data_IF_196521953769
#
_entry.id   IF_196521953769
#
_cell.length_a   1.000
_cell.length_b   1.000
_cell.length_c   1.000
_cell.angle_alpha   90.00
_cell.angle_beta   90.00
_cell.angle_gamma   90.00
#
_symmetry.space_group_name_H-M   'P 1'
#
loop_
_entity.id
_entity.type
_entity.pdbx_description
1 polymer ?
#
# COMPACT_ATOMS: atom_id res chain seq x y z
N UNK A 1 5.73 20.85 -47.99
CA UNK A 1 5.91 21.11 -46.66
C UNK A 1 4.73 20.46 -46.01
N UNK A 2 4.80 19.06 -45.25
CA UNK A 2 3.94 18.48 -44.91
C UNK A 2 3.33 18.82 -43.29
N UNK A 3 2.59 19.58 -42.31
CA UNK A 3 2.64 19.53 -40.87
C UNK A 3 2.13 18.42 -40.49
N UNK A 4 2.93 17.98 -39.50
CA UNK A 4 2.50 16.66 -38.92
C UNK A 4 1.98 17.12 -37.60
N UNK A 5 0.67 16.42 -37.59
CA UNK A 5 -0.55 17.08 -36.85
C UNK A 5 0.03 16.19 -35.40
N UNK A 6 0.70 16.79 -34.13
CA UNK A 6 0.75 16.30 -32.80
C UNK A 6 -0.68 16.10 -32.32
N UNK A 7 -1.31 14.89 -32.33
CA UNK A 7 -2.28 14.85 -31.33
C UNK A 7 -1.53 14.25 -29.79
N UNK A 8 -1.19 15.36 -28.97
CA UNK A 8 -1.00 15.27 -28.17
C UNK A 8 -2.41 14.20 -27.19
N UNK A 9 -2.50 13.58 -26.95
CA UNK A 9 -3.78 12.97 -26.13
C UNK A 9 -3.27 13.33 -24.89
N UNK A 10 -3.89 14.18 -24.61
CA UNK A 10 -3.94 14.26 -22.99
C UNK A 10 -4.69 13.85 -22.35
N UNK A 11 -3.59 12.85 -21.66
CA UNK A 11 -3.80 11.26 -20.59
C UNK A 11 -4.80 12.03 -19.56
N UNK A 12 -6.06 11.46 -18.81
CA UNK A 12 -6.17 12.21 -17.57
C UNK A 12 -5.52 12.44 -16.56
N UNK A 13 -5.92 14.15 -16.38
CA UNK A 13 -4.97 14.80 -15.42
C UNK A 13 -5.36 13.78 -13.98
N UNK A 14 -4.31 13.36 -13.48
CA UNK A 14 -4.31 12.24 -12.19
C UNK A 14 -4.57 13.70 -11.31
N UNK A 15 -5.78 13.45 -10.51
CA UNK A 15 -6.47 14.47 -9.72
C UNK A 15 -5.12 14.09 -8.47
N UNK A 16 -4.85 14.78 -7.39
CA UNK A 16 -4.50 15.12 -6.65
C UNK A 16 -5.18 14.80 -5.40
N UNK A 17 -5.09 13.28 -5.30
CA UNK A 17 -5.62 12.31 -4.07
C UNK A 17 -5.07 12.51 -2.51
N UNK A 18 -3.50 12.69 -2.62
CA UNK A 18 -2.45 12.47 -1.58
C UNK A 18 -3.03 13.77 -0.80
N UNK A 19 -3.31 13.56 0.53
CA UNK A 19 -3.26 14.64 1.54
C UNK A 19 -2.24 14.85 2.08
N UNK A 20 -1.72 13.33 2.92
CA UNK A 20 -0.77 14.04 3.74
C UNK A 20 0.61 12.52 3.44
N UNK A 21 1.92 12.80 3.66
CA UNK A 21 2.67 11.84 3.61
C UNK A 21 3.10 11.42 4.74
N UNK A 22 3.00 10.29 5.36
CA UNK A 22 3.58 9.25 7.07
C UNK A 22 4.65 8.70 5.96
N UNK A 23 5.23 9.31 6.40
CA UNK A 23 7.11 8.85 5.99
C UNK A 23 7.40 8.41 7.41
N UNK A 24 7.42 7.68 8.51
CA UNK A 24 8.10 6.75 9.48
C UNK A 24 9.98 6.56 9.57
N UNK A 25 10.66 7.42 10.25
CA UNK A 25 11.93 7.54 10.02
C UNK A 25 12.31 6.39 11.03
N UNK A 26 11.89 6.19 11.79
CA UNK A 26 12.05 4.69 13.17
C UNK A 26 11.84 3.44 12.24
N UNK A 27 10.85 3.18 11.50
CA UNK A 27 10.13 1.74 11.03
C UNK A 27 10.99 1.46 9.86
N UNK A 28 10.82 3.18 8.73
CA UNK A 28 11.34 3.22 7.50
C UNK A 28 10.06 2.82 6.18
N UNK A 29 8.94 2.92 7.25
CA UNK A 29 7.72 2.62 6.10
C UNK A 29 7.07 3.92 6.40
N UNK A 30 6.76 4.02 4.60
CA UNK A 30 6.02 5.08 4.21
C UNK A 30 4.51 4.49 3.38
N UNK A 31 3.38 6.02 4.03
CA UNK A 31 2.30 5.49 3.93
C UNK A 31 1.56 7.18 3.28
N UNK A 32 0.60 6.58 2.19
CA UNK A 32 0.28 7.99 1.72
C UNK A 32 -1.59 8.36 2.13
N UNK A 33 -1.54 8.79 2.91
CA UNK A 33 -3.15 9.11 3.22
C UNK A 33 -4.01 9.69 2.24
N UNK A 34 -5.01 9.31 1.69
CA UNK A 34 -5.98 9.51 0.69
C UNK A 34 -7.23 10.28 1.23
N UNK A 35 -7.56 11.36 0.60
CA UNK A 35 -9.00 11.61 0.23
C UNK A 35 -10.21 10.10 0.14
N UNK A 36 -10.46 9.96 1.06
CA UNK A 36 -11.38 8.75 1.38
C UNK A 36 -12.88 9.38 0.55
N UNK A 37 -13.30 10.55 0.45
CA UNK A 37 -14.48 11.21 -0.69
C UNK A 37 -14.07 10.12 -2.37
N UNK A 38 -12.43 9.79 -2.68
CA UNK A 38 -12.13 9.89 -3.89
C UNK A 38 -12.60 8.38 -3.86
N UNK A 39 -12.38 7.39 -3.05
CA UNK A 39 -12.93 5.87 -2.99
C UNK A 39 -14.11 6.23 -3.20
N UNK A 40 -15.37 5.06 -2.95
CA UNK A 40 -16.56 4.50 -3.37
C UNK A 40 -16.59 3.64 -2.87
N UNK A 41 -16.52 3.38 -1.34
CA UNK A 41 -16.99 2.23 -0.70
C UNK A 41 -18.74 1.86 -0.96
N UNK A 42 -19.52 2.57 -1.09
CA UNK A 42 -21.06 2.35 -1.40
C UNK A 42 -21.49 1.44 -2.21
N UNK A 43 -20.36 1.36 -3.68
CA UNK A 43 -20.21 0.08 -4.56
C UNK A 43 -20.30 -0.99 -3.92
N UNK A 44 -19.30 -1.31 -3.06
CA UNK A 44 -19.65 -2.84 -2.74
C UNK A 44 -19.76 -2.42 -0.82
N UNK A 45 -20.78 -1.99 -0.17
CA UNK A 45 -21.07 -1.88 0.80
C UNK A 45 -21.92 -3.36 1.33
N UNK A 46 -22.97 -3.38 0.17
CA UNK A 46 -24.30 -4.51 0.40
C UNK A 46 -23.15 -6.08 0.56
N UNK A 47 -22.29 -6.02 -0.22
CA UNK A 47 -21.06 -7.51 -0.45
C UNK A 47 -20.63 -7.27 0.82
N UNK A 48 -20.19 -6.41 1.33
CA UNK A 48 -19.34 -6.05 2.59
C UNK A 48 -19.98 -6.18 4.22
N UNK A 49 -21.37 -6.03 4.23
CA UNK A 49 -22.20 -5.61 4.99
C UNK A 49 -22.67 -7.62 4.87
N UNK A 50 -23.22 -7.84 3.73
CA UNK A 50 -23.16 -9.67 3.72
C UNK A 50 -22.31 -10.61 4.39
N UNK A 51 -21.08 -9.81 4.66
CA UNK A 51 -20.03 -11.04 5.27
C UNK A 51 -19.44 -10.54 6.47
N UNK A 52 -20.15 -9.09 7.00
CA UNK A 52 -19.74 -8.74 8.31
C UNK A 52 -18.39 -8.20 8.21
N UNK A 53 -18.21 -7.21 7.43
CA UNK A 53 -16.99 -6.65 7.18
C UNK A 53 -16.98 -5.31 8.03
N UNK A 54 -16.27 -4.72 8.13
CA UNK A 54 -16.28 -3.22 8.94
C UNK A 54 -15.35 -2.31 7.97
N UNK A 55 -16.20 -1.11 7.53
CA UNK A 55 -15.61 -0.01 6.89
C UNK A 55 -14.20 0.46 7.65
N UNK A 56 -13.18 0.70 7.10
CA UNK A 56 -11.88 1.41 7.51
C UNK A 56 -11.85 2.80 7.79
N UNK A 57 -12.13 3.69 8.56
CA UNK A 57 -11.90 5.56 8.83
C UNK A 57 -10.99 5.41 8.29
N UNK A 58 -9.92 5.25 7.66
CA UNK A 58 -9.19 5.92 6.75
C UNK A 58 -8.94 5.34 5.27
N UNK A 59 -8.19 5.94 4.71
CA UNK A 59 -7.50 5.48 3.25
C UNK A 59 -6.70 6.03 3.15
N UNK A 60 -5.70 4.85 2.48
CA UNK A 60 -4.10 5.05 2.44
C UNK A 60 -3.51 4.14 1.42
N UNK A 61 -2.44 4.18 0.73
CA UNK A 61 -1.79 3.45 -0.28
C UNK A 61 -0.15 3.14 0.54
N UNK A 62 -0.19 1.99 1.11
CA UNK A 62 1.13 1.51 1.47
C UNK A 62 2.33 1.86 0.25
N UNK A 63 3.46 2.64 0.18
CA UNK A 63 4.40 2.63 -0.65
C UNK A 63 5.47 1.94 -0.52
N UNK A 64 5.87 1.92 1.18
CA UNK A 64 7.17 0.91 1.65
C UNK A 64 6.54 0.40 2.84
N UNK A 65 6.03 -1.19 2.73
CA UNK A 65 5.37 -1.66 3.87
C UNK A 65 6.70 -2.43 4.95
N UNK A 66 5.99 -3.10 5.68
CA UNK A 66 7.18 -3.60 6.91
C UNK A 66 7.99 -4.27 6.61
N UNK A 67 8.21 -5.61 5.34
CA UNK A 67 8.94 -6.08 4.66
C UNK A 67 10.08 -5.37 4.27
N UNK A 68 9.87 -4.33 3.43
CA UNK A 68 10.43 -2.97 2.55
C UNK A 68 11.18 -2.77 3.29
N UNK A 69 10.66 -2.36 4.28
CA UNK A 69 11.09 -1.29 5.49
C UNK A 69 12.16 -1.93 6.52
N UNK A 70 12.00 -2.93 7.13
CA UNK A 70 12.96 -4.12 7.22
C UNK A 70 14.18 -4.48 6.35
N UNK A 71 14.21 -4.37 5.35
CA UNK A 71 15.56 -4.88 4.36
C UNK A 71 15.98 -3.06 4.31
N UNK A 72 15.64 -2.32 4.32
CA UNK A 72 16.17 -1.06 4.31
C UNK A 72 16.65 -0.62 5.74
N UNK A 73 16.21 -0.96 7.10
CA UNK A 73 16.83 -0.49 7.89
C UNK A 73 17.68 -1.42 8.28
N UNK A 74 17.54 -2.90 7.74
CA UNK A 74 18.67 -3.86 7.84
C UNK A 74 19.87 -3.25 7.12
N UNK A 75 19.99 -3.26 6.13
CA UNK A 75 21.32 -2.30 5.71
C UNK A 75 21.69 -0.85 6.12
N UNK A 76 21.01 -0.11 6.69
CA UNK A 76 21.61 1.01 7.34
C UNK A 76 22.25 0.45 8.81
N UNK A 77 21.36 -0.46 9.19
CA UNK A 77 21.86 -1.20 11.00
C UNK A 77 23.53 -1.53 10.92
N UNK A 78 23.93 -1.67 9.60
CA UNK A 78 25.57 -1.72 9.54
C UNK A 78 26.35 -0.76 9.40
N UNK A 79 25.65 0.59 9.32
CA UNK A 79 26.65 1.43 9.15
C UNK A 79 26.72 2.76 10.20
N UNK A 80 27.43 3.46 10.60
CA UNK A 80 27.62 4.74 11.72
C UNK A 80 26.28 5.49 11.18
N UNK A 81 26.39 5.58 13.13
CA UNK A 81 25.11 6.35 12.98
C UNK A 81 25.05 7.84 12.10
N UNK A 82 25.85 8.25 11.91
CA UNK A 82 25.82 9.60 11.02
C UNK A 82 25.18 9.29 9.55
N UNK A 83 25.84 8.46 8.91
CA UNK A 83 25.47 7.97 7.61
C UNK A 83 24.39 7.33 7.44
N UNK A 84 23.56 6.89 8.16
CA UNK A 84 22.04 5.99 8.66
C UNK A 84 21.31 7.43 8.48
N UNK A 85 21.63 8.01 9.38
CA UNK A 85 20.74 9.50 9.31
C UNK A 85 20.59 10.58 8.21
N UNK A 86 22.08 10.55 7.45
CA UNK A 86 21.66 10.73 6.15
C UNK A 86 21.45 10.05 4.93
N UNK A 87 21.42 8.61 4.85
CA UNK A 87 20.57 7.79 3.95
C UNK A 87 19.22 7.97 4.45
N UNK A 88 18.95 7.83 5.81
CA UNK A 88 16.97 8.19 5.75
C UNK A 88 16.83 9.67 5.71
N UNK A 89 17.91 10.91 5.53
CA UNK A 89 17.51 12.00 5.16
C UNK A 89 16.87 12.20 3.28
N UNK A 90 18.05 11.54 3.02
CA UNK A 90 17.88 11.77 1.21
C UNK A 90 16.74 10.52 1.46
N UNK A 91 16.29 9.37 1.96
CA UNK A 91 14.70 8.55 1.46
C UNK A 91 14.11 10.33 1.45
N UNK A 92 13.39 10.22 2.90
CA UNK A 92 12.97 11.30 2.79
C UNK A 92 12.69 12.75 1.50
N UNK A 93 13.57 12.99 1.06
CA UNK A 93 13.89 13.99 0.13
C UNK A 93 13.49 13.45 -1.07
N UNK A 94 13.83 12.45 -1.41
CA UNK A 94 12.77 11.10 -2.23
C UNK A 94 11.25 11.31 -2.55
N UNK A 95 11.29 10.90 -1.37
CA UNK A 95 9.79 11.48 -1.09
C UNK A 95 9.03 12.06 -1.14
N UNK A 96 9.66 13.11 -1.06
CA UNK A 96 8.78 14.59 -1.41
C UNK A 96 8.90 15.39 -2.31
N UNK A 97 9.98 14.66 -3.12
CA UNK A 97 10.37 14.62 -4.55
C UNK A 97 9.18 14.33 -5.60
N UNK A 98 8.68 13.06 -5.09
CA UNK A 98 7.58 12.29 -6.26
C UNK A 98 6.48 13.17 -6.09
N UNK A 99 5.80 13.78 -7.22
CA UNK A 99 4.10 14.42 -7.71
C UNK A 99 3.29 12.71 -6.92
N UNK A 100 2.82 12.22 -6.04
CA UNK A 100 2.15 11.64 -5.72
C UNK A 100 0.66 11.46 -6.41
N UNK A 101 0.49 10.82 -7.76
CA UNK A 101 -0.52 11.05 -8.07
C UNK A 101 -1.14 9.55 -8.55
N UNK A 102 -2.59 9.16 -7.96
CA UNK A 102 -2.93 8.04 -7.98
C UNK A 102 -4.36 7.75 -9.21
N UNK A 103 -4.87 6.72 -9.55
CA UNK A 103 -6.08 6.86 -10.38
C UNK A 103 -6.51 5.43 -10.06
N UNK A 104 -7.48 5.06 -9.15
CA UNK A 104 -8.52 4.40 -8.69
C UNK A 104 -9.28 3.66 -10.28
N UNK A 105 -8.58 2.02 -10.01
CA UNK A 105 -9.71 1.44 -10.82
C UNK A 105 -10.90 0.99 -10.18
N UNK A 106 -12.13 0.55 -11.58
CA UNK A 106 -12.80 0.58 -11.47
C UNK A 106 -13.60 -0.58 -10.60
N UNK A 107 -12.59 -1.50 -10.75
CA UNK A 107 -12.34 -3.29 -9.96
C UNK A 107 -12.04 -3.06 -8.23
N UNK A 108 -12.88 -3.77 -7.93
CA UNK A 108 -12.80 -4.31 -6.56
C UNK A 108 -12.76 -5.63 -6.43
N UNK A 109 -12.42 -6.12 -4.79
CA UNK A 109 -11.42 -7.17 -4.79
C UNK A 109 -12.04 -7.93 -3.40
N UNK A 110 -12.66 -8.95 -3.03
CA UNK A 110 -12.73 -9.54 -1.89
C UNK A 110 -11.58 -10.53 -1.66
N UNK A 111 -10.51 -10.57 -0.78
CA UNK A 111 -9.63 -11.43 -0.77
C UNK A 111 -9.63 -11.74 0.85
N UNK A 112 -8.80 -12.92 1.26
CA UNK A 112 -8.75 -13.62 2.51
C UNK A 112 -7.46 -14.38 2.78
N UNK A 113 -7.00 -14.43 3.96
CA UNK A 113 -5.73 -14.46 4.47
C UNK A 113 -5.51 -15.31 5.72
N UNK A 114 -5.12 -16.52 5.94
CA UNK A 114 -5.06 -17.10 7.23
C UNK A 114 -3.68 -16.81 8.23
N UNK A 115 -3.36 -16.49 9.51
CA UNK A 115 -2.46 -16.05 10.18
C UNK A 115 -2.21 -17.15 10.67
N UNK A 116 -1.07 -17.70 11.44
CA UNK A 116 -0.94 -18.11 12.73
C UNK A 116 0.30 -17.20 13.77
N UNK A 117 -0.27 -16.60 14.35
CA UNK A 117 0.02 -15.58 15.30
C UNK A 117 0.46 -15.79 16.45
N UNK A 118 1.58 -16.15 17.17
CA UNK A 118 1.57 -16.26 18.61
C UNK A 118 1.05 -15.36 19.24
N UNK A 119 0.11 -16.09 20.48
CA UNK A 119 -1.01 -15.89 21.40
C UNK A 119 0.41 -14.28 22.20
N UNK A 120 -0.42 -13.24 22.58
CA UNK A 120 0.65 -12.12 23.39
C UNK A 120 0.87 -12.38 24.73
N UNK A 121 0.13 -12.99 25.04
CA UNK A 121 -0.02 -13.39 27.06
C UNK A 121 0.78 -15.00 26.85
N UNK A 122 0.98 -15.59 26.16
CA UNK A 122 1.24 -16.91 25.87
C UNK A 122 1.98 -17.15 24.37
N UNK A 123 3.73 -17.32 24.45
CA UNK A 123 4.14 -17.04 22.87
C UNK A 123 4.32 -18.64 22.56
N UNK A 124 4.09 -19.97 23.35
CA UNK A 124 4.28 -20.93 23.37
C UNK A 124 2.63 -21.22 22.08
N UNK A 125 2.04 -19.86 22.53
CA UNK A 125 0.46 -20.62 21.90
C UNK A 125 0.70 -20.26 20.81
N UNK A 126 -0.15 -20.31 19.68
CA UNK A 126 -1.01 -20.39 18.58
C UNK A 126 -1.75 -19.53 18.36
N UNK A 127 -2.50 -18.44 17.96
CA UNK A 127 -4.07 -17.84 17.36
C UNK A 127 -4.12 -18.44 15.86
N UNK A 128 -4.93 -18.75 15.83
CA UNK A 128 -5.25 -19.37 13.99
C UNK A 128 -6.03 -17.84 14.07
N UNK A 129 -5.94 -16.69 12.87
CA UNK A 129 -6.95 -15.74 12.67
C UNK A 129 -6.69 -15.78 10.71
N UNK A 130 -8.07 -15.87 10.97
CA UNK A 130 -8.42 -15.59 9.78
C UNK A 130 -8.74 -14.09 9.25
N UNK A 131 -8.03 -13.35 8.26
CA UNK A 131 -8.68 -12.16 8.09
C UNK A 131 -9.22 -12.32 6.60
N UNK A 132 -9.99 -10.97 6.09
CA UNK A 132 -10.82 -10.76 5.39
C UNK A 132 -10.99 -9.24 4.68
N UNK A 133 -10.90 -8.81 3.29
CA UNK A 133 -10.84 -7.29 3.52
C UNK A 133 -11.20 -7.46 1.70
N UNK A 134 -12.09 -6.38 1.57
CA UNK A 134 -12.22 -5.57 0.12
C UNK A 134 -11.65 -4.48 0.52
N UNK A 135 -10.75 -4.34 -0.65
CA UNK A 135 -9.59 -3.50 -1.60
C UNK A 135 -10.58 -2.93 -3.01
N UNK A 136 -9.52 -2.07 -3.48
CA UNK A 136 -9.73 -0.97 -4.57
C UNK A 136 -8.73 -1.19 -5.33
N UNK A 137 -7.91 -1.50 -6.19
CA UNK A 137 -7.03 -1.01 -7.13
C UNK A 137 -6.44 0.19 -7.23
N UNK A 138 -5.26 1.05 -6.90
CA UNK A 138 -4.63 1.79 -7.67
C UNK A 138 -3.59 1.79 -9.04
N UNK A 139 -3.84 2.77 -9.69
CA UNK A 139 -2.39 2.98 -10.71
C UNK A 139 -1.51 4.50 -10.46
N UNK A 140 -0.42 4.59 -10.70
CA UNK A 140 0.47 5.62 -10.80
C UNK A 140 1.72 5.29 -11.42
N UNK A 141 1.93 6.40 -12.16
CA UNK A 141 3.13 6.47 -13.10
C UNK A 141 4.45 6.72 -12.08
N UNK A 142 4.14 7.18 -10.95
CA UNK A 142 5.22 7.94 -10.47
C UNK A 142 6.05 6.88 -9.28
N UNK A 143 5.41 5.53 -9.43
CA UNK A 143 5.51 4.56 -8.08
C UNK A 143 6.83 3.56 -8.73
N UNK A 144 7.43 3.30 -9.72
CA UNK A 144 8.51 2.60 -10.49
C UNK A 144 9.57 4.26 -10.28
N UNK A 145 8.99 5.59 -10.96
CA UNK A 145 9.98 6.44 -10.43
C UNK A 145 10.60 6.49 -9.00
N UNK A 146 10.02 6.67 -7.98
CA UNK A 146 10.26 6.21 -6.76
C UNK A 146 11.27 5.26 -5.90
N UNK A 147 10.99 4.03 -6.63
CA UNK A 147 11.45 2.84 -6.36
C UNK A 147 13.08 3.01 -6.83
N UNK A 148 13.32 3.54 -8.43
CA UNK A 148 14.58 3.90 -9.35
C UNK A 148 15.47 4.62 -7.97
N UNK A 149 14.83 5.84 -7.58
CA UNK A 149 15.31 6.61 -6.51
C UNK A 149 15.66 6.11 -5.45
N UNK A 150 15.33 5.21 -4.79
CA UNK A 150 15.44 4.40 -4.04
C UNK A 150 16.41 3.60 -3.74
N UNK A 151 16.76 3.27 -4.96
CA UNK A 151 17.66 1.97 -5.40
C UNK A 151 19.06 2.96 -5.34
N UNK A 152 18.70 4.00 -6.04
CA UNK A 152 20.37 5.00 -6.17
C UNK A 152 20.72 5.06 -4.44
N UNK A 153 19.35 5.87 -3.69
CA UNK A 153 20.10 6.10 -2.50
C UNK A 153 20.17 4.41 -1.47
N UNK A 154 20.16 3.60 -1.37
CA UNK A 154 19.98 2.73 -0.81
C UNK A 154 20.91 1.37 -1.22
N UNK A 155 20.90 1.63 -2.30
CA UNK A 155 22.13 -0.01 -3.18
C UNK A 155 20.88 -0.88 -3.25
N UNK A 156 19.82 -0.74 -2.92
CA UNK A 156 18.20 -2.02 -2.65
C UNK A 156 18.09 -2.20 -3.75
N UNK A 157 17.87 -3.11 -4.48
CA UNK A 157 16.86 -3.38 -5.38
C UNK A 157 15.73 -3.98 -4.57
N UNK A 158 14.68 -3.60 -4.90
CA UNK A 158 13.53 -3.51 -4.51
C UNK A 158 12.55 -3.87 -5.39
N UNK A 159 11.51 -4.82 -5.30
CA UNK A 159 10.04 -4.69 -5.87
C UNK A 159 9.52 -3.77 -5.78
N UNK A 160 8.96 -3.11 -6.80
CA UNK A 160 7.56 -2.08 -7.03
C UNK A 160 6.81 -2.46 -6.56
N UNK A 161 5.72 -2.28 -5.56
CA UNK A 161 4.92 -2.76 -4.82
C UNK A 161 3.28 -2.23 -5.51
N UNK A 162 2.48 -3.04 -5.36
CA UNK A 162 0.77 -3.42 -6.06
C UNK A 162 0.16 -2.47 -5.28
N UNK A 163 -0.15 -0.84 -6.60
CA UNK A 163 -0.92 0.00 -5.52
C UNK A 163 -2.03 -0.42 -4.80
N UNK A 164 -2.87 -0.70 -3.85
CA UNK A 164 -3.91 -0.45 -3.54
C UNK A 164 -4.72 0.13 -2.47
N UNK A 165 -5.73 0.24 -2.19
CA UNK A 165 -6.75 0.44 -1.12
C UNK A 165 -7.62 0.28 -0.21
N UNK A 166 -7.32 -0.41 1.31
CA UNK A 166 -8.34 -1.54 1.82
C UNK A 166 -9.53 -0.67 2.13
N UNK A 167 -10.53 -1.12 1.67
CA UNK A 167 -12.00 -0.14 2.21
C UNK A 167 -12.62 -0.67 3.16
N UNK A 168 -12.47 -2.63 3.17
CA UNK A 168 -13.38 -3.02 4.16
C UNK A 168 -12.29 -4.15 4.74
N UNK A 169 -12.44 -4.22 6.08
CA UNK A 169 -12.24 -5.69 6.63
C UNK A 169 -12.56 -6.42 7.59
N UNK A 170 -12.28 -7.68 8.32
CA UNK A 170 -12.85 -8.52 9.13
C UNK A 170 -11.70 -9.05 9.58
N UNK A 171 -11.84 -9.72 10.89
CA UNK A 171 -10.69 -10.78 11.51
C UNK A 171 -11.82 -11.63 12.38
N UNK A 172 -11.20 -12.63 12.33
CA UNK A 172 -11.92 -13.49 13.54
C UNK A 172 -10.91 -13.22 15.24
N UNK A 173 -10.09 -12.79 14.97
CA UNK A 173 -9.65 -11.73 16.15
C UNK A 173 -10.55 -10.61 16.46
N UNK A 174 -11.12 -10.02 17.51
CA UNK A 174 -10.91 -8.71 17.80
C UNK A 174 -10.44 -7.64 17.95
N UNK A 175 -8.98 -8.04 18.61
CA UNK A 175 -8.31 -6.98 18.40
C UNK A 175 -7.88 -6.26 17.03
N UNK A 176 -8.33 -6.94 15.92
CA UNK A 176 -7.46 -7.02 14.68
C UNK A 176 -8.60 -6.79 13.46
N UNK A 177 -10.01 -6.73 13.99
CA UNK A 177 -11.27 -6.95 13.22
C UNK A 177 -10.99 -5.35 11.83
N UNK A 178 -10.26 -4.66 12.25
CA UNK A 178 -10.08 -3.43 11.38
C UNK A 178 -8.53 -3.21 10.82
N UNK A 179 -7.89 -4.72 10.95
CA UNK A 179 -6.41 -4.71 10.21
C UNK A 179 -6.52 -5.39 9.40
N UNK A 180 -5.91 -4.63 7.88
CA UNK A 180 -6.07 -4.97 6.58
C UNK A 180 -4.57 -6.09 6.24
N UNK A 181 -4.91 -7.00 5.25
CA UNK A 181 -4.25 -8.13 4.22
C UNK A 181 -3.25 -7.22 3.69
N UNK A 182 -1.54 -7.15 3.72
CA UNK A 182 -0.66 -7.10 3.41
C UNK A 182 -0.38 -7.60 2.03
N UNK A 183 -0.26 -6.94 1.28
CA UNK A 183 -0.53 -7.45 -0.50
C UNK A 183 1.02 -6.76 -1.14
N UNK A 184 1.97 -7.37 -1.02
CA UNK A 184 3.20 -6.16 -1.90
C UNK A 184 3.26 -6.08 -3.22
N UNK A 185 3.51 -7.33 -3.51
CA UNK A 185 3.36 -7.66 -4.50
C UNK A 185 2.15 -7.91 -5.95
N UNK A 186 2.34 -8.15 -7.29
CA UNK A 186 1.28 -8.84 -8.34
C UNK A 186 0.72 -10.51 -7.83
N UNK A 187 2.18 -10.88 -7.20
CA UNK A 187 2.25 -12.32 -6.96
C UNK A 187 1.45 -12.75 -6.34
N UNK A 188 1.43 -12.10 -4.94
CA UNK A 188 1.17 -12.16 -3.39
C UNK A 188 -0.26 -12.03 -3.70
N UNK A 189 -0.86 -10.83 -4.62
CA UNK A 189 -2.08 -10.35 -4.48
C UNK A 189 -2.86 -11.99 -5.66
N UNK A 190 -2.18 -12.49 -6.54
CA UNK A 190 -2.46 -13.79 -7.32
C UNK A 190 -3.03 -14.80 -6.23
N UNK A 191 -1.65 -15.24 -5.33
CA UNK A 191 -1.70 -16.43 -4.52
C UNK A 191 -2.70 -15.90 -3.01
N UNK A 192 -3.19 -15.18 -3.08
CA UNK A 192 -4.54 -14.74 -2.32
C UNK A 192 -5.92 -15.20 -3.16
N UNK A 193 -5.65 -15.63 -4.45
CA UNK A 193 -7.13 -15.90 -5.34
C UNK A 193 -8.47 -14.77 -5.13
N UNK A 194 -8.29 -13.88 -5.93
CA UNK A 194 -9.28 -12.48 -5.36
C UNK A 194 -10.15 -12.81 -5.64
N UNK A 195 -11.37 -12.50 -5.04
CA UNK A 195 -12.41 -12.57 -5.98
C UNK A 195 -13.02 -11.61 -6.30
N UNK A 196 -13.08 -10.70 -7.50
CA UNK A 196 -13.46 -10.02 -8.07
C UNK A 196 -15.27 -9.58 -7.68
N UNK A 197 -15.75 -8.65 -7.30
CA UNK A 197 -16.66 -8.45 -6.48
C UNK A 197 -17.90 -7.65 -8.02
N UNK A 198 -18.44 -8.25 -8.93
CA UNK A 198 -19.76 -7.49 -9.76
C UNK A 198 -20.56 -6.83 -8.95
N UNK A 199 -20.39 -5.70 -9.21
CA UNK A 199 -21.24 -4.36 -8.94
C UNK A 199 -22.54 -3.78 -10.17
#
# INVERSE_FOLDING_TARGET
MENPNKNSESGPSGDKFVKNIRFNLESGTLLLDLDKNKTDPEKVRGFAEERGLLEKDEAHVTVIGSDTAEQIMARLGDLPRGEKEEILAKIRAVVESIDWQFVFKPEYYYIKKEYDDPDPTDSSKIIHEVRESVIQLAETGNLAEFYAKLKEVTGLELEVPMPHVTLFTTSTREDKRKRGIGIYSERDFDELKPERIEI
#
